data_IF_099106503569
#
_entry.id   IF_099106503569
#
_cell.length_a   1.000
_cell.length_b   1.000
_cell.length_c   1.000
_cell.angle_alpha   90.00
_cell.angle_beta   90.00
_cell.angle_gamma   90.00
#
_symmetry.space_group_name_H-M   'P 1'
#
loop_
_entity.id
_entity.type
_entity.pdbx_description
1 polymer ?
#
# COMPACT_ATOMS: atom_id res chain seq x y z
N UNK A 1 -6.18 28.57 3.28
CA UNK A 1 -6.26 26.95 2.89
C UNK A 1 -5.28 26.72 2.90
N UNK A 2 -5.11 24.94 3.44
CA UNK A 2 -4.07 23.99 3.40
C UNK A 2 -3.65 23.84 1.86
N UNK A 3 -2.94 23.68 1.39
CA UNK A 3 -2.47 22.84 -0.31
C UNK A 3 -1.00 22.37 0.07
N UNK A 4 -1.76 20.73 0.44
CA UNK A 4 -0.31 19.87 -0.48
C UNK A 4 -0.43 19.58 -1.42
N UNK A 5 1.44 19.52 -2.13
CA UNK A 5 1.80 19.31 -2.83
C UNK A 5 1.34 18.09 -3.39
N UNK A 6 1.28 17.46 -4.46
CA UNK A 6 1.61 15.97 -5.08
C UNK A 6 3.19 15.92 -4.78
N UNK A 7 3.11 14.23 -4.53
CA UNK A 7 4.14 13.37 -4.71
C UNK A 7 4.38 12.87 -5.28
N UNK A 8 5.15 12.67 -6.38
CA UNK A 8 5.35 11.77 -7.79
C UNK A 8 6.04 10.80 -7.40
N UNK A 9 6.22 10.69 -6.29
CA UNK A 9 6.76 9.11 -5.80
C UNK A 9 5.75 8.20 -5.15
N UNK A 10 4.45 8.99 -5.03
CA UNK A 10 3.73 8.25 -4.43
C UNK A 10 2.38 7.82 -5.75
N UNK A 11 2.94 8.13 -7.29
CA UNK A 11 2.38 7.70 -8.64
C UNK A 11 2.85 6.32 -8.78
N UNK A 12 2.78 5.46 -9.14
CA UNK A 12 3.00 4.28 -9.49
C UNK A 12 3.58 4.29 -10.76
N UNK A 13 3.27 5.33 -12.41
CA UNK A 13 3.69 6.22 -13.03
C UNK A 13 5.27 6.73 -12.47
N UNK A 14 5.44 6.90 -11.84
CA UNK A 14 7.07 7.50 -11.47
C UNK A 14 7.89 6.36 -10.93
N UNK A 15 7.55 5.27 -11.19
CA UNK A 15 8.40 3.84 -11.11
C UNK A 15 8.06 3.45 -12.62
N UNK A 16 7.90 3.81 -13.58
CA UNK A 16 7.67 3.09 -14.24
C UNK A 16 6.71 2.26 -15.12
N UNK A 17 5.56 2.10 -14.43
CA UNK A 17 4.80 1.51 -14.29
C UNK A 17 3.81 2.10 -15.31
N UNK A 18 2.61 1.38 -16.27
CA UNK A 18 1.56 1.77 -17.27
C UNK A 18 0.24 1.38 -16.62
N UNK A 19 -0.80 1.79 -17.22
CA UNK A 19 -2.21 2.22 -16.94
C UNK A 19 -2.41 0.58 -17.33
N UNK A 20 -1.61 0.13 -18.73
CA UNK A 20 -1.89 -1.24 -19.17
C UNK A 20 -1.67 -2.22 -18.48
N UNK A 21 -0.70 -1.68 -17.63
CA UNK A 21 0.03 -3.17 -16.32
C UNK A 21 -1.17 -2.98 -15.08
N UNK A 22 -2.02 -2.15 -14.61
CA UNK A 22 -3.03 -2.62 -13.91
C UNK A 22 -3.44 -3.55 -13.65
N UNK A 23 -3.69 -4.62 -14.24
CA UNK A 23 -4.19 -5.74 -14.56
C UNK A 23 -3.47 -6.62 -14.19
N UNK A 24 -2.00 -6.52 -14.39
CA UNK A 24 -1.10 -7.64 -13.98
C UNK A 24 -0.57 -7.96 -12.77
N UNK A 25 -0.58 -9.63 -12.50
CA UNK A 25 -0.25 -9.56 -10.83
C UNK A 25 1.47 -9.60 -10.26
N UNK A 26 1.38 -9.06 -9.42
CA UNK A 26 2.81 -9.35 -8.52
C UNK A 26 2.92 -9.99 -7.21
N UNK A 27 3.93 -10.83 -7.02
CA UNK A 27 4.17 -11.15 -5.89
C UNK A 27 4.41 -10.22 -5.15
N UNK A 28 3.76 -10.17 -3.64
CA UNK A 28 4.62 -8.98 -2.76
C UNK A 28 4.77 -9.93 -1.36
N UNK A 29 6.36 -9.24 -1.38
CA UNK A 29 6.98 -10.20 0.10
C UNK A 29 6.81 -9.29 0.93
N UNK A 30 6.15 -8.78 1.28
CA UNK A 30 6.00 -8.00 2.35
C UNK A 30 4.71 -7.69 3.32
N UNK A 31 3.72 -8.44 2.91
CA UNK A 31 2.26 -8.78 3.27
C UNK A 31 1.82 -10.58 3.32
N UNK A 32 1.06 -10.14 4.42
CA UNK A 32 0.49 -11.40 4.44
C UNK A 32 -0.38 -11.88 3.20
N UNK A 33 -0.31 -11.28 2.27
CA UNK A 33 -1.23 -11.92 1.28
C UNK A 33 0.05 -11.96 -0.30
N UNK A 34 -0.05 -13.05 -0.42
CA UNK A 34 1.37 -13.40 -1.71
C UNK A 34 1.30 -12.79 -2.77
N UNK A 35 0.01 -12.84 -3.00
CA UNK A 35 0.00 -12.27 -4.45
C UNK A 35 -1.53 -10.76 -5.19
N UNK A 36 -1.06 -10.19 -5.38
CA UNK A 36 -2.32 -9.11 -6.23
C UNK A 36 -2.17 -8.04 -7.00
N UNK A 37 -2.98 -7.89 -7.96
CA UNK A 37 -2.71 -6.92 -9.41
C UNK A 37 -1.75 -5.27 -8.45
N UNK A 38 -1.62 -4.66 -9.68
CA UNK A 38 -0.82 -3.36 -9.45
C UNK A 38 -1.91 -2.50 -9.42
N UNK A 39 -3.06 -2.42 -9.47
CA UNK A 39 -4.32 -1.59 -9.31
C UNK A 39 -4.74 -1.86 -7.60
N UNK A 40 -5.02 -3.47 -7.31
CA UNK A 40 -4.77 -3.55 -6.31
C UNK A 40 -3.49 -2.99 -5.15
N UNK A 41 -2.40 -2.79 -5.51
CA UNK A 41 -1.38 -2.54 -4.89
C UNK A 41 -1.38 -1.29 -4.37
N UNK A 42 -2.07 -0.15 -5.62
CA UNK A 42 -1.99 1.11 -5.62
C UNK A 42 -3.39 1.37 -4.64
N UNK A 43 -4.33 0.81 -4.28
CA UNK A 43 -5.48 1.30 -3.61
C UNK A 43 -5.24 0.76 -2.34
N UNK A 44 -4.49 -0.29 -2.36
CA UNK A 44 -4.30 -0.53 -0.96
C UNK A 44 -2.92 -0.14 -0.16
N UNK A 45 -2.00 1.04 -0.78
CA UNK A 45 -1.34 1.51 -0.23
C UNK A 45 -1.79 2.73 0.34
N UNK A 46 -2.73 3.19 -0.79
CA UNK A 46 -3.58 4.59 -0.70
C UNK A 46 -4.76 4.52 0.36
N UNK A 47 -4.98 3.53 1.20
CA UNK A 47 -6.26 3.48 1.81
C UNK A 47 -5.21 3.33 3.18
N UNK A 48 -3.91 2.63 2.88
CA UNK A 48 -3.50 2.15 4.17
C UNK A 48 -2.79 3.49 4.70
N UNK A 49 -2.14 4.38 4.16
CA UNK A 49 -1.16 5.47 4.49
C UNK A 49 -1.55 6.81 4.22
N UNK A 50 -2.23 6.92 2.93
CA UNK A 50 -3.17 7.97 2.28
C UNK A 50 -4.74 8.38 2.77
N UNK A 51 -5.09 7.42 3.71
CA UNK A 51 -6.15 7.98 4.11
C UNK A 51 -6.60 9.59 4.81
N UNK A 52 -7.29 9.18 5.71
CA UNK A 52 -7.33 10.00 7.53
C UNK A 52 -6.22 10.13 8.13
N UNK A 53 -5.48 9.14 8.41
CA UNK A 53 -3.99 9.10 9.44
C UNK A 53 -3.25 8.79 8.38
N UNK A 54 -2.16 9.74 8.82
CA UNK A 54 -0.47 9.56 8.36
C UNK A 54 0.16 8.78 9.83
N UNK A 55 0.53 7.80 9.04
CA UNK A 55 1.50 6.71 9.99
C UNK A 55 3.35 6.75 9.49
N UNK A 56 4.06 7.75 10.46
CA UNK A 56 5.09 8.09 10.28
C UNK A 56 5.84 7.41 10.91
N UNK A 57 6.39 5.89 10.61
CA UNK A 57 7.73 4.59 11.29
C UNK A 57 8.63 4.34 10.34
N UNK A 58 8.79 4.83 9.15
CA UNK A 58 10.16 4.15 8.50
C UNK A 58 11.41 4.60 8.59
N UNK A 59 11.27 6.03 9.52
CA UNK A 59 12.52 6.27 10.17
C UNK A 59 13.18 5.60 11.25
N UNK A 60 12.45 4.26 11.98
CA UNK A 60 13.27 3.85 12.95
C UNK A 60 13.93 2.72 12.41
N UNK A 61 15.13 2.56 13.01
CA UNK A 61 16.55 2.17 12.36
C UNK A 61 16.03 0.39 12.96
N UNK A 62 14.82 -0.13 13.91
CA UNK A 62 14.79 -1.37 14.34
C UNK A 62 14.30 -1.88 13.11
N UNK A 63 14.49 -3.15 13.27
CA UNK A 63 13.61 -3.69 11.84
C UNK A 63 12.65 -4.17 12.47
N UNK A 64 12.49 -4.68 13.36
CA UNK A 64 11.30 -6.21 14.09
C UNK A 64 10.29 -4.52 14.74
N UNK A 65 10.62 -3.54 15.30
CA UNK A 65 9.50 -3.34 15.50
C UNK A 65 8.97 -1.97 14.17
N UNK A 66 9.57 -1.74 13.07
CA UNK A 66 9.38 -1.15 11.48
C UNK A 66 8.18 -2.29 11.02
N UNK A 67 8.68 -3.64 11.59
CA UNK A 67 7.65 -4.78 10.86
C UNK A 67 6.53 -4.72 11.64
N UNK A 68 6.78 -4.88 12.86
CA UNK A 68 5.49 -5.04 14.35
C UNK A 68 4.47 -3.87 13.71
N UNK A 69 5.18 -2.72 13.32
CA UNK A 69 4.31 -1.22 13.15
C UNK A 69 3.95 -1.80 11.91
N UNK A 70 3.96 -2.31 10.77
CA UNK A 70 3.77 -2.15 9.07
C UNK A 70 2.62 -3.51 9.35
N UNK A 71 2.64 -4.83 10.15
CA UNK A 71 1.91 -5.69 9.89
C UNK A 71 0.45 -5.16 10.63
N UNK A 72 -0.03 -4.55 11.31
CA UNK A 72 -0.67 -3.87 12.17
C UNK A 72 -1.96 -3.29 11.05
N UNK A 73 -1.51 -1.93 10.25
CA UNK A 73 -2.27 -1.50 9.81
C UNK A 73 -2.72 -2.31 8.25
N UNK A 74 -1.27 -2.63 7.91
CA UNK A 74 -1.72 -3.51 6.83
C UNK A 74 -2.96 -4.85 6.84
N UNK A 75 -2.42 -5.46 8.03
CA UNK A 75 -3.95 -6.34 8.57
C UNK A 75 -5.23 -5.96 8.36
N UNK A 76 -5.31 -4.93 8.90
CA UNK A 76 -6.95 -4.12 9.02
C UNK A 76 -7.48 -4.37 7.36
N UNK A 77 -6.92 -4.03 6.96
CA UNK A 77 -6.92 -3.67 5.37
C UNK A 77 -7.14 -4.90 3.94
N UNK A 78 -6.32 -5.29 5.18
CA UNK A 78 -6.59 -7.23 3.96
C UNK A 78 -7.52 -7.82 4.36
N UNK A 79 -8.20 -7.36 5.59
CA UNK A 79 -9.58 -8.03 5.68
C UNK A 79 -10.95 -7.63 4.40
N UNK A 80 -10.45 -6.23 3.85
CA UNK A 80 -11.59 -5.30 2.88
C UNK A 80 -11.29 -5.76 1.97
N UNK A 81 -10.15 -6.07 1.30
CA UNK A 81 -9.83 -6.37 0.23
C UNK A 81 -9.98 -8.24 -0.50
N UNK A 82 -10.20 -9.34 0.54
CA UNK A 82 -10.19 -10.40 0.84
C UNK A 82 -11.65 -10.49 0.73
N UNK A 83 -12.14 -9.52 1.15
CA UNK A 83 -13.80 -9.87 1.99
C UNK A 83 -14.91 -9.33 0.02
N UNK A 84 -14.12 -8.42 -0.54
CA UNK A 84 -14.89 -7.84 -1.99
C UNK A 84 -14.58 -8.81 -3.34
N UNK A 85 -13.48 -9.90 -2.88
CA UNK A 85 -13.24 -10.65 -3.87
C UNK A 85 -14.08 -12.11 -3.29
N UNK A 86 -15.07 -12.45 -2.60
CA UNK A 86 -16.18 -13.32 -1.98
C UNK A 86 -17.49 -12.81 -2.05
N UNK A 87 -17.63 -11.31 -2.38
CA UNK A 87 -18.71 -10.56 -2.47
C UNK A 87 -19.58 -10.38 -4.44
#
# INVERSE_FOLDING_TARGET
MWNRPAIDELDYHYHGFSDDELMNTYEILCTNVSVMTLREIDSFLKETYCGHIGIEFMHITDIDIRRWLQERPELVLNKTVVQQKYA
#
